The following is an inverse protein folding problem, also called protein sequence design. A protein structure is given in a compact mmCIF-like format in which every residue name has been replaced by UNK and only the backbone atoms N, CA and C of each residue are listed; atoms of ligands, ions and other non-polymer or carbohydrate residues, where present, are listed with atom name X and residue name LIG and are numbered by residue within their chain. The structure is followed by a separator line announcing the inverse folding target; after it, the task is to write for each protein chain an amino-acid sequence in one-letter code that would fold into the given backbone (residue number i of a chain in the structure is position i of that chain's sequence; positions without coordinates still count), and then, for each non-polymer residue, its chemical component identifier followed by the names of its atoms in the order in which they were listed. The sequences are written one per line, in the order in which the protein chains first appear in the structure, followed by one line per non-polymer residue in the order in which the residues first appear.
data_IF_155308267091
#
_entry.id   IF_155308267091
#
_cell.length_a   1.000
_cell.length_b   1.000
_cell.length_c   1.000
_cell.angle_alpha   90.00
_cell.angle_beta   90.00
_cell.angle_gamma   90.00
#
_symmetry.space_group_name_H-M   'P 1'
#
loop_
_entity.id
_entity.type
_entity.pdbx_description
1 polymer ?
#
# COMPACT_ATOMS: atom_id res chain seq x y z
N UNK A 1 29.30 -39.17 -27.50
CA UNK A 1 29.09 -38.69 -26.00
C UNK A 1 30.05 -37.25 -25.71
N UNK A 2 29.58 -36.42 -25.14
CA UNK A 2 30.04 -35.08 -25.62
C UNK A 2 31.61 -34.56 -24.83
N UNK A 3 32.03 -34.35 -25.43
CA UNK A 3 33.59 -33.52 -24.76
C UNK A 3 33.58 -33.51 -23.27
N UNK A 4 34.78 -33.86 -22.74
CA UNK A 4 34.36 -33.42 -21.08
C UNK A 4 34.37 -31.83 -20.93
N UNK A 5 35.18 -31.17 -22.00
CA UNK A 5 34.95 -29.81 -21.45
C UNK A 5 33.39 -29.13 -21.92
N UNK A 6 32.50 -29.30 -23.25
CA UNK A 6 31.38 -29.25 -23.31
C UNK A 6 30.71 -30.08 -22.04
N UNK A 7 30.34 -30.84 -21.54
CA UNK A 7 29.54 -31.12 -20.25
C UNK A 7 29.84 -30.21 -19.45
N UNK A 8 31.24 -29.49 -19.07
CA UNK A 8 31.51 -28.72 -18.04
C UNK A 8 30.92 -27.28 -18.25
N UNK A 9 30.60 -26.91 -19.55
CA UNK A 9 30.52 -25.69 -19.78
C UNK A 9 28.96 -25.69 -19.84
N UNK A 10 27.96 -26.53 -19.94
CA UNK A 10 26.63 -27.18 -20.23
C UNK A 10 26.44 -26.93 -19.00
N UNK A 11 27.36 -27.68 -17.70
CA UNK A 11 26.66 -27.86 -16.61
C UNK A 11 26.84 -26.12 -15.94
N UNK A 12 28.07 -25.49 -16.04
CA UNK A 12 27.79 -24.10 -15.53
C UNK A 12 26.67 -23.22 -16.27
N UNK A 13 26.76 -23.34 -17.40
CA UNK A 13 25.48 -22.38 -17.81
C UNK A 13 24.39 -22.70 -17.11
N UNK A 14 23.87 -24.33 -16.99
CA UNK A 14 22.67 -24.40 -16.00
C UNK A 14 22.71 -23.73 -15.01
N UNK A 15 23.86 -23.99 -14.08
CA UNK A 15 23.94 -23.01 -12.65
C UNK A 15 23.65 -21.83 -12.80
N UNK A 16 24.18 -20.77 -13.94
CA UNK A 16 23.87 -19.59 -13.99
C UNK A 16 22.23 -18.75 -14.50
N UNK A 17 21.80 -20.07 -15.29
CA UNK A 17 20.39 -19.58 -15.57
C UNK A 17 19.51 -20.10 -14.53
N UNK A 18 19.74 -20.95 -13.28
CA UNK A 18 19.36 -21.19 -11.77
C UNK A 18 19.38 -20.45 -11.49
N UNK A 19 20.56 -20.35 -11.11
CA UNK A 19 20.82 -18.73 -10.37
C UNK A 19 20.18 -17.60 -10.55
N UNK A 20 20.04 -17.06 -11.60
CA UNK A 20 19.45 -16.25 -12.11
C UNK A 20 17.88 -15.93 -12.14
N UNK A 21 17.34 -16.70 -12.42
CA UNK A 21 16.05 -17.56 -11.79
C UNK A 21 15.46 -17.77 -10.79
N UNK A 22 16.47 -17.61 -9.71
CA UNK A 22 16.12 -17.89 -8.48
C UNK A 22 16.51 -16.62 -7.41
N UNK A 23 17.29 -15.89 -8.34
CA UNK A 23 17.16 -14.25 -8.01
C UNK A 23 16.10 -13.43 -8.31
N UNK A 24 15.52 -13.80 -9.74
CA UNK A 24 14.55 -13.14 -9.98
C UNK A 24 13.32 -13.46 -9.06
N UNK A 25 13.10 -14.48 -8.78
CA UNK A 25 11.67 -15.17 -7.74
C UNK A 25 12.19 -14.81 -6.67
N UNK A 26 13.25 -14.52 -6.08
CA UNK A 26 13.46 -13.89 -4.96
C UNK A 26 12.88 -12.69 -4.42
N UNK A 27 13.43 -11.73 -5.69
CA UNK A 27 13.02 -10.42 -5.67
C UNK A 27 12.09 -10.11 -5.36
N UNK A 28 11.15 -10.62 -6.22
CA UNK A 28 9.65 -10.64 -6.27
C UNK A 28 8.66 -10.92 -4.83
N UNK A 29 8.76 -12.31 -4.46
CA UNK A 29 8.79 -12.59 -3.63
C UNK A 29 8.97 -11.58 -2.34
N UNK A 30 10.07 -10.75 -2.16
CA UNK A 30 10.18 -9.62 -1.29
C UNK A 30 9.28 -8.98 -1.75
N UNK A 31 9.26 -8.29 -2.61
CA UNK A 31 7.81 -7.16 -2.86
C UNK A 31 6.85 -7.60 -2.03
N UNK A 32 6.32 -8.85 -2.69
CA UNK A 32 4.52 -9.32 -2.06
C UNK A 32 5.35 -9.41 -0.61
N UNK A 33 5.87 -9.90 -0.30
CA UNK A 33 5.50 -10.25 1.20
C UNK A 33 6.08 -8.31 2.02
N UNK A 34 6.73 -7.44 1.47
CA UNK A 34 6.53 -6.05 2.08
C UNK A 34 5.43 -5.33 1.79
N UNK A 35 4.62 -5.88 0.61
CA UNK A 35 3.58 -5.42 0.43
C UNK A 35 2.14 -5.79 1.42
N UNK A 36 2.51 -7.35 1.60
CA UNK A 36 1.41 -7.95 2.45
C UNK A 36 1.81 -7.11 4.26
N UNK A 37 3.33 -6.94 4.30
CA UNK A 37 3.85 -6.20 5.53
C UNK A 37 2.64 -4.94 5.83
N UNK A 38 2.99 -4.15 4.65
CA UNK A 38 2.46 -2.57 4.66
C UNK A 38 0.96 -2.59 4.81
N UNK A 39 0.09 -3.89 4.04
CA UNK A 39 -1.11 -3.47 4.29
C UNK A 39 -1.92 -4.62 5.55
N UNK A 40 -0.73 -4.95 6.15
CA UNK A 40 -1.17 -5.34 7.59
C UNK A 40 -1.15 -4.43 8.63
N UNK A 41 0.47 -3.98 8.29
CA UNK A 41 0.27 -2.63 9.14
C UNK A 41 -0.54 -1.39 9.45
N UNK A 42 -1.09 -1.12 8.30
CA UNK A 42 -2.31 -0.18 7.98
C UNK A 42 -3.42 -0.69 8.41
N UNK A 43 -3.57 -1.83 8.31
CA UNK A 43 -5.26 -2.35 8.72
C UNK A 43 -5.40 -2.77 10.17
N UNK A 44 -4.12 -3.05 10.83
CA UNK A 44 -4.19 -2.75 12.50
C UNK A 44 -4.10 -1.24 12.76
N UNK A 45 -3.30 -0.48 12.50
CA UNK A 45 -3.21 1.04 12.49
C UNK A 45 -4.71 1.67 12.85
N UNK A 46 -5.38 2.01 11.06
CA UNK A 46 -6.46 2.10 11.12
C UNK A 46 -7.84 1.23 11.21
N UNK A 47 -7.83 0.12 11.53
CA UNK A 47 -8.92 -0.19 11.95
C UNK A 47 -8.68 -0.12 13.84
N UNK A 48 -7.61 -0.14 14.41
CA UNK A 48 -7.67 -0.31 16.01
C UNK A 48 -7.51 0.50 16.98
N UNK A 49 -6.01 1.53 15.60
CA UNK A 49 -5.65 2.53 16.76
C UNK A 49 -6.01 4.15 16.15
N UNK A 50 -7.22 3.86 15.63
CA UNK A 50 -8.14 4.98 15.43
C UNK A 50 -8.54 5.82 16.54
N UNK A 51 -8.89 5.36 17.41
CA UNK A 51 -9.06 5.69 18.79
C UNK A 51 -7.83 7.10 19.23
N UNK A 52 -6.69 6.79 18.77
CA UNK A 52 -5.74 7.37 19.57
C UNK A 52 -5.66 8.70 18.66
N UNK A 53 -6.59 8.99 17.36
CA UNK A 53 -6.20 9.64 16.59
C UNK A 53 -7.49 10.89 17.60
N UNK A 54 -7.23 11.55 18.24
CA UNK A 54 -7.70 12.38 19.26
C UNK A 54 -6.73 13.47 19.84
N UNK A 55 -7.74 14.38 20.10
CA UNK A 55 -7.01 15.54 21.00
C UNK A 55 -7.01 14.79 22.54
N UNK A 56 -6.05 15.33 22.58
CA UNK A 56 -5.95 15.30 24.32
C UNK A 56 -5.83 15.88 25.16
N UNK A 57 -6.66 15.94 26.48
CA UNK A 57 -6.88 17.57 27.13
C UNK A 57 -6.50 16.91 28.55
N UNK A 58 -5.83 17.66 29.17
CA UNK A 58 -5.83 17.12 31.34
C UNK A 58 -6.58 18.36 31.60
N UNK A 59 -7.49 17.48 32.31
CA UNK A 59 -8.57 18.47 33.04
C UNK A 59 -8.02 19.16 34.48
N UNK A 60 -8.66 20.15 35.11
CA UNK A 60 -7.96 20.88 36.43
C UNK A 60 -7.56 19.82 37.19
N UNK A 61 -8.70 18.78 37.26
CA UNK A 61 -8.41 17.43 38.48
C UNK A 61 -7.13 16.73 37.80
N UNK A 62 -6.35 16.73 36.69
CA UNK A 62 -5.34 16.01 36.55
C UNK A 62 -6.09 14.81 35.71
N UNK A 63 -7.20 14.33 35.25
CA UNK A 63 -7.67 13.62 34.45
C UNK A 63 -7.53 13.99 33.15
N UNK A 64 -7.16 13.00 32.43
CA UNK A 64 -7.07 13.01 30.42
C UNK A 64 -8.18 12.80 29.84
N UNK A 65 -8.85 13.51 29.27
CA UNK A 65 -9.95 13.26 28.12
C UNK A 65 -9.71 13.10 27.05
N UNK A 66 -10.21 12.42 26.01
CA UNK A 66 -9.96 12.25 24.84
C UNK A 66 -10.95 12.53 23.98
N UNK A 67 -10.81 13.37 23.08
CA UNK A 67 -12.07 14.10 21.99
C UNK A 67 -11.29 13.56 20.69
N UNK A 68 -12.20 12.89 20.33
CA UNK A 68 -12.14 12.19 18.58
C UNK A 68 -12.07 13.26 17.63
N UNK A 69 -11.04 13.58 16.96
CA UNK A 69 -11.18 14.20 15.55
C UNK A 69 -11.43 13.35 14.54
N UNK A 70 -12.05 12.37 14.55
CA UNK A 70 -12.64 11.52 13.29
C UNK A 70 -13.95 11.87 13.51
N UNK A 71 -14.54 12.49 12.06
CA UNK A 71 -15.71 12.37 12.13
C UNK A 71 -17.10 11.35 12.04
N UNK A 72 -18.06 11.06 12.11
CA UNK A 72 -18.82 9.48 11.63
C UNK A 72 -19.04 8.81 10.36
N UNK A 73 -17.98 10.00 9.22
CA UNK A 73 -17.82 9.58 7.84
C UNK A 73 -16.25 8.94 7.99
N UNK A 74 -15.39 9.01 8.91
CA UNK A 74 -14.27 7.61 8.50
C UNK A 74 -15.03 6.30 9.27
N UNK A 75 -16.39 5.62 9.44
CA UNK A 75 -16.48 4.73 9.46
C UNK A 75 -17.76 4.05 8.49
N UNK A 76 -17.79 4.87 7.59
CA UNK A 76 -18.07 4.78 6.19
C UNK A 76 -17.01 4.46 5.43
N UNK A 77 -15.85 4.71 5.23
CA UNK A 77 -14.76 4.88 5.02
C UNK A 77 -13.66 4.10 5.38
N UNK A 78 -13.78 3.25 6.84
CA UNK A 78 -12.79 2.52 7.26
C UNK A 78 -13.51 1.50 6.33
N UNK A 79 -14.68 0.36 6.00
CA UNK A 79 -14.89 -0.94 5.53
C UNK A 79 -14.49 -0.75 4.04
N UNK A 80 -14.24 -0.26 3.63
CA UNK A 80 -13.91 0.01 2.23
C UNK A 80 -12.34 -0.34 2.09
N UNK A 81 -11.48 1.09 2.67
CA UNK A 81 -9.85 0.19 3.29
C UNK A 81 -9.78 -0.84 3.72
N UNK A 82 -10.74 -1.15 4.64
CA UNK A 82 -10.30 -2.57 5.07
C UNK A 82 -10.70 -3.72 3.82
N UNK A 83 -11.72 -3.81 3.28
CA UNK A 83 -11.93 -4.89 2.07
C UNK A 83 -10.84 -4.77 1.09
N UNK A 84 -10.60 -3.25 0.61
CA UNK A 84 -9.42 -3.33 0.06
C UNK A 84 -7.85 -3.87 0.16
N UNK A 85 -7.95 -3.41 1.59
CA UNK A 85 -6.17 -3.75 2.17
C UNK A 85 -6.74 -5.76 2.05
N UNK A 86 -7.59 -6.39 2.47
CA UNK A 86 -7.69 -7.63 3.00
C UNK A 86 -7.37 -7.68 1.19
N UNK A 87 -7.99 -8.03 0.18
CA UNK A 87 -8.19 -8.26 -0.99
C UNK A 87 -6.65 -8.11 -1.73
N UNK A 88 -5.81 -7.16 -1.36
CA UNK A 88 -4.48 -6.84 -1.84
C UNK A 88 -3.45 -7.67 -1.06
N UNK A 89 -3.48 -7.98 0.35
CA UNK A 89 -3.11 -8.95 1.16
C UNK A 89 -3.47 -10.19 0.47
N UNK A 90 -4.82 -11.04 0.45
CA UNK A 90 -5.05 -12.33 -0.49
C UNK A 90 -4.24 -12.49 -2.15
N UNK A 91 -4.32 -11.24 -2.56
CA UNK A 91 -4.00 -11.05 -4.14
C UNK A 91 -1.94 -11.42 -3.90
N UNK A 92 -1.14 -10.55 -3.08
CA UNK A 92 -0.13 -10.69 -3.00
C UNK A 92 0.04 -12.38 -2.72
N UNK A 93 -0.68 -13.09 -1.71
CA UNK A 93 -0.52 -14.28 -0.90
C UNK A 93 -0.39 -15.12 -2.64
N UNK A 94 -1.25 -15.50 -3.25
CA UNK A 94 -1.83 -15.71 -4.90
C UNK A 94 -0.53 -15.59 -5.26
N UNK A 95 -0.19 -14.70 -5.67
CA UNK A 95 1.07 -14.19 -6.17
C UNK A 95 2.20 -14.84 -6.11
N UNK A 96 2.52 -14.87 -4.54
CA UNK A 96 3.56 -16.06 -3.86
C UNK A 96 3.59 -17.38 -4.88
N UNK A 97 2.65 -17.88 -4.54
CA UNK A 97 1.73 -18.88 -4.55
C UNK A 97 1.97 -19.50 -6.14
N UNK A 98 1.29 -18.23 -6.91
CA UNK A 98 1.03 -18.64 -8.41
C UNK A 98 1.84 -17.94 -9.38
N UNK A 99 3.47 -18.19 -9.71
CA UNK A 99 4.43 -17.27 -10.55
C UNK A 99 4.28 -17.40 -11.98
N UNK A 100 3.07 -17.55 -12.79
CA UNK A 100 2.49 -16.81 -13.84
C UNK A 100 2.59 -15.75 -14.08
N UNK A 101 3.47 -15.10 -15.13
CA UNK A 101 3.62 -13.96 -15.63
C UNK A 101 2.15 -12.74 -16.15
N UNK A 102 1.53 -13.05 -16.84
CA UNK A 102 0.22 -12.65 -16.95
C UNK A 102 -0.99 -12.88 -16.23
N UNK A 103 -0.86 -13.50 -15.22
CA UNK A 103 -2.25 -13.42 -14.18
C UNK A 103 -1.29 -12.30 -13.28
N UNK A 104 -0.23 -12.61 -12.98
CA UNK A 104 0.78 -11.00 -12.37
C UNK A 104 0.00 -9.95 -12.77
N UNK A 105 0.42 -9.64 -14.24
CA UNK A 105 -0.03 -8.25 -14.62
C UNK A 105 -1.78 -8.17 -14.43
N UNK A 106 -2.40 -8.81 -14.61
CA UNK A 106 -4.17 -8.34 -14.59
C UNK A 106 -4.29 -8.15 -12.64
N UNK A 107 -3.46 -8.56 -11.73
CA UNK A 107 -3.75 -8.62 -10.62
C UNK A 107 -2.92 -6.79 -9.84
N UNK A 108 -1.79 -7.18 -10.90
CA UNK A 108 -1.45 -5.54 -10.29
C UNK A 108 -2.41 -3.79 -11.01
N UNK A 109 -3.10 -4.97 -11.91
CA UNK A 109 -3.81 -3.38 -12.28
C UNK A 109 -5.42 -3.29 -11.48
N UNK A 110 -6.12 -4.58 -11.12
CA UNK A 110 -7.12 -4.13 -10.23
C UNK A 110 -6.37 -4.10 -8.66
N UNK A 111 -5.53 -4.27 -8.07
CA UNK A 111 -5.41 -3.41 -6.86
C UNK A 111 -4.66 -2.00 -7.08
N UNK A 112 -4.48 -1.34 -8.35
CA UNK A 112 -4.05 -0.36 -8.27
C UNK A 112 -5.23 0.84 -8.74
N UNK A 113 -6.42 -0.10 -9.46
CA UNK A 113 -8.00 0.88 -9.88
C UNK A 113 -8.57 0.27 -8.02
N UNK A 114 -8.78 -0.60 -7.29
CA UNK A 114 -8.49 -0.85 -5.86
C UNK A 114 -8.49 0.66 -5.01
N UNK A 115 -7.04 0.50 -5.01
CA UNK A 115 -6.35 1.72 -4.53
C UNK A 115 -6.59 3.02 -4.67
N UNK A 116 -6.85 3.73 -5.94
CA UNK A 116 -7.23 4.90 -6.95
C UNK A 116 -8.92 5.18 -6.29
N UNK A 117 -9.61 3.93 -5.94
CA UNK A 117 -11.35 3.96 -5.74
C UNK A 117 -11.13 4.61 -3.89
N UNK A 118 -10.11 3.91 -2.83
CA UNK A 118 -9.80 4.08 -1.62
C UNK A 118 -9.57 5.64 -1.18
N UNK A 119 -8.50 5.75 -1.82
CA UNK A 119 -8.05 7.58 -2.04
C UNK A 119 -8.97 8.67 -2.41
N UNK A 120 -9.97 8.15 -3.68
CA UNK A 120 -10.88 8.94 -3.85
C UNK A 120 -11.73 9.34 -2.71
N UNK A 121 -12.10 7.80 -2.08
CA UNK A 121 -12.98 8.22 -0.94
C UNK A 121 -12.82 8.88 0.36
N UNK A 122 -11.98 8.98 0.04
CA UNK A 122 -10.84 9.25 1.44
C UNK A 122 -10.70 11.16 1.32
N UNK A 123 -10.64 11.12 0.01
CA UNK A 123 -10.54 13.01 -0.22
C UNK A 123 -12.27 13.31 0.21
N UNK A 124 -12.82 12.82 0.04
CA UNK A 124 -14.45 13.49 0.04
C UNK A 124 -14.80 12.84 0.97
N UNK A 125 -14.17 12.25 2.63
CA UNK A 125 -14.51 12.83 4.11
C UNK A 125 -13.84 13.82 4.49
N UNK A 126 -12.99 14.42 3.80
CA UNK A 126 -12.24 15.37 4.41
C UNK A 126 -12.64 16.79 4.35
N UNK A 127 -12.85 17.42 5.38
CA UNK A 127 -12.36 17.45 6.43
C UNK A 127 -12.69 16.85 7.61
N UNK A 128 -11.48 16.02 8.49
CA UNK A 128 -11.81 15.58 9.99
C UNK A 128 -12.53 16.88 10.92
N UNK A 129 -12.85 16.86 12.06
CA UNK A 129 -13.50 17.42 12.92
C UNK A 129 -12.65 17.79 14.02
N UNK A 130 -11.94 19.41 13.78
CA UNK A 130 -10.85 19.93 14.33
C UNK A 130 -11.30 20.80 15.75
N UNK A 131 -12.50 21.40 15.71
CA UNK A 131 -13.19 22.17 16.58
C UNK A 131 -13.18 21.69 18.13
N UNK A 132 -12.70 20.06 17.96
CA UNK A 132 -12.75 19.61 19.88
C UNK A 132 -11.35 20.41 20.04
N UNK A 133 -10.27 21.13 19.40
CA UNK A 133 -9.28 21.63 20.03
C UNK A 133 -9.51 22.72 20.79
N UNK A 134 -9.10 22.97 22.44
CA UNK A 134 -9.87 24.45 23.04
C UNK A 134 -8.32 25.33 22.44
N UNK A 135 -7.89 25.81 21.87
CA UNK A 135 -6.80 26.71 21.65
C UNK A 135 -6.56 27.01 19.93
N UNK A 136 -7.36 28.20 19.98
CA UNK A 136 -8.00 28.63 18.86
C UNK A 136 -6.33 28.81 18.07
N UNK A 137 -4.95 28.65 18.09
CA UNK A 137 -3.86 28.68 17.19
C UNK A 137 -3.75 27.68 16.99
N UNK A 138 -4.40 26.55 17.79
CA UNK A 138 -3.97 24.80 17.78
C UNK A 138 -5.26 24.62 16.63
N UNK A 139 -6.25 25.13 16.88
CA UNK A 139 -7.73 25.29 16.05
C UNK A 139 -7.56 25.57 14.45
N UNK A 140 -6.56 26.30 14.24
CA UNK A 140 -5.94 26.79 13.14
C UNK A 140 -5.58 26.49 12.09
N UNK A 141 -4.32 25.94 12.54
CA UNK A 141 -2.99 25.01 12.62
C UNK A 141 -3.03 23.48 12.38
N UNK A 142 -3.76 22.59 12.95
CA UNK A 142 -3.83 21.49 12.80
C UNK A 142 -4.34 20.81 11.84
N UNK A 143 -5.69 21.87 11.20
CA UNK A 143 -6.57 21.18 10.21
C UNK A 143 -5.38 21.48 8.87
N UNK A 144 -4.68 22.66 8.74
CA UNK A 144 -3.78 22.78 7.70
C UNK A 144 -2.88 21.83 7.77
N UNK A 145 -1.86 21.79 8.85
CA UNK A 145 -1.17 20.59 8.61
C UNK A 145 -1.60 18.49 9.06
N UNK A 146 -2.37 18.91 9.41
CA UNK A 146 -2.83 16.92 8.78
C UNK A 146 -3.17 17.43 7.50
N UNK A 147 -4.15 18.13 6.87
CA UNK A 147 -4.50 18.12 5.11
C UNK A 147 -3.24 18.00 4.29
N UNK A 148 -2.13 18.71 4.93
CA UNK A 148 -0.68 18.99 3.95
C UNK A 148 -0.42 17.37 4.38
N UNK A 149 -0.12 16.70 5.55
CA UNK A 149 0.34 15.72 6.00
C UNK A 149 -0.48 14.58 5.12
N UNK A 150 -1.79 14.39 5.03
CA UNK A 150 -2.65 13.70 4.59
C UNK A 150 -2.53 13.87 2.93
N UNK A 151 -2.39 15.01 2.52
CA UNK A 151 -2.31 15.38 0.73
C UNK A 151 -0.64 14.49 0.92
N UNK A 152 0.45 14.51 1.30
CA UNK A 152 1.84 13.99 1.07
C UNK A 152 1.81 12.68 0.87
N UNK A 153 0.91 12.33 1.90
CA UNK A 153 0.53 10.46 2.31
C UNK A 153 -0.22 9.74 0.82
N UNK A 154 -1.57 11.00 0.44
CA UNK A 154 -2.17 10.84 -0.26
C UNK A 154 -1.36 11.03 -1.56
N UNK A 155 -0.81 11.88 -2.03
CA UNK A 155 0.27 11.41 -3.40
C UNK A 155 1.15 10.94 -3.30
N UNK A 156 1.79 10.42 -2.12
CA UNK A 156 2.74 9.58 -2.47
C UNK A 156 2.12 8.26 -2.63
N UNK A 157 1.47 8.15 -2.20
CA UNK A 157 0.56 6.67 -2.26
C UNK A 157 -0.34 6.17 -3.87
N UNK A 158 -0.57 7.96 -4.66
CA UNK A 158 -1.24 8.52 -5.60
C UNK A 158 -0.07 8.22 -6.70
N UNK A 159 1.14 9.01 -6.43
CA UNK A 159 2.19 8.71 -7.18
C UNK A 159 2.78 7.33 -7.30
N UNK A 160 2.84 6.53 -5.86
CA UNK A 160 2.76 4.82 -6.25
C UNK A 160 2.36 4.42 -7.21
N UNK A 161 0.86 4.42 -7.33
CA UNK A 161 -0.18 3.96 -7.88
C UNK A 161 0.40 4.27 -9.61
N UNK A 162 0.85 5.55 -9.84
CA UNK A 162 0.71 6.16 -11.03
C UNK A 162 2.25 5.40 -11.74
N UNK A 163 3.18 5.41 -10.75
CA UNK A 163 4.45 4.74 -11.47
C UNK A 163 4.28 3.60 -11.91
N UNK A 164 3.41 2.55 -10.89
CA UNK A 164 3.26 1.18 -11.36
C UNK A 164 2.18 0.85 -12.58
N UNK A 165 0.81 2.16 -12.75
CA UNK A 165 0.11 2.17 -13.99
C UNK A 165 1.09 2.41 -15.23
N UNK A 166 2.18 3.46 -14.68
CA UNK A 166 3.06 3.47 -15.82
C UNK A 166 3.63 2.37 -16.59
N UNK A 167 4.51 2.32 -15.68
CA UNK A 167 5.48 0.83 -15.58
C UNK A 167 4.42 -0.93 -16.52
N UNK A 168 3.38 -0.36 -15.96
CA UNK A 168 2.30 -1.49 -16.63
C UNK A 168 2.27 -1.00 -18.25
N UNK A 169 1.50 0.39 -18.42
CA UNK A 169 1.43 0.63 -20.08
C UNK A 169 3.01 0.23 -20.69
N UNK A 170 3.77 0.70 -19.70
CA UNK A 170 5.26 0.41 -21.02
C UNK A 170 5.87 -1.02 -20.86
N UNK A 171 5.08 -1.97 -19.98
CA UNK A 171 5.30 -3.22 -20.46
C UNK A 171 4.47 -3.93 -21.69
N UNK A 172 3.22 -3.85 -21.43
CA UNK A 172 2.41 -3.63 -22.39
C UNK A 172 2.46 -2.84 -23.62
N UNK A 173 3.29 -2.15 -23.69
CA UNK A 173 3.41 -1.70 -25.32
C UNK A 173 4.75 -2.24 -25.86
N UNK A 174 5.51 -2.59 -24.91
CA UNK A 174 7.03 -4.13 -25.17
C UNK A 174 6.72 -5.05 -25.83
N UNK A 175 5.35 -5.86 -25.16
CA UNK A 175 4.74 -6.96 -25.66
C UNK A 175 3.88 -7.22 -26.59
N UNK A 176 4.17 -6.15 -27.27
CA UNK A 176 3.48 -6.08 -28.50
C UNK A 176 4.24 -6.11 -29.70
N UNK A 177 4.99 -7.05 -30.53
CA UNK A 177 6.15 -6.99 -31.65
C UNK A 177 5.40 -6.97 -32.49
N UNK A 178 5.20 -6.31 -33.76
CA UNK A 178 4.78 -6.10 -34.94
C UNK A 178 5.73 -7.22 -35.44
#
# INVERSE_FOLDING_TARGET
VPSPAISEKMEEFGKRVEDYSARTRAGRIAGYSASIFGNVVLLIFLSFFHQYIAWYHIEPDGSVTRLSMLTSDYFAWLPILVTALVISVAANIIMIIYDRYWFREIIQIILTVIGVVVVANLVSIFPFDFSVIPNATAVDITPIAVTIFLIIVAVGLGVGALVRFIKLIVSLVKQSPS
#
